data_IF_643882673012
#
_entry.id   IF_643882673012
#
_cell.length_a   1.000
_cell.length_b   1.000
_cell.length_c   1.000
_cell.angle_alpha   90.00
_cell.angle_beta   90.00
_cell.angle_gamma   90.00
#
_symmetry.space_group_name_H-M   'P 1'
#
loop_
_entity.id
_entity.type
_entity.pdbx_description
1 polymer ?
#
# COMPACT_ATOMS: atom_id res chain seq x y z
N UNK A 1 -5.86 -39.29 15.36
CA UNK A 1 -6.90 -38.26 14.79
C UNK A 1 -6.72 -36.90 14.07
N UNK A 2 -5.39 -36.81 14.40
CA UNK A 2 -4.75 -35.48 13.46
C UNK A 2 -5.15 -35.77 12.53
N UNK A 3 -4.67 -37.11 11.88
CA UNK A 3 -4.88 -37.23 10.29
C UNK A 3 -6.29 -36.75 9.37
N UNK A 4 -7.43 -36.13 10.11
CA UNK A 4 -8.80 -36.49 10.33
C UNK A 4 -8.80 -34.60 9.42
N UNK A 5 -8.38 -33.93 10.90
CA UNK A 5 -7.97 -32.20 10.96
C UNK A 5 -7.72 -31.68 9.59
N UNK A 6 -6.27 -32.76 8.86
CA UNK A 6 -5.32 -31.87 8.32
C UNK A 6 -5.84 -32.07 7.15
N UNK A 7 -7.14 -33.12 6.66
CA UNK A 7 -7.74 -33.50 4.97
C UNK A 7 -9.11 -32.35 5.26
N UNK A 8 -9.44 -32.00 5.98
CA UNK A 8 -10.93 -30.98 6.08
C UNK A 8 -10.19 -29.57 6.08
N UNK A 9 -9.22 -29.23 6.81
CA UNK A 9 -8.54 -27.99 6.37
C UNK A 9 -8.13 -27.65 4.66
N UNK A 10 -7.40 -28.57 4.72
CA UNK A 10 -7.42 -28.96 2.66
C UNK A 10 -8.21 -28.77 2.12
N UNK A 11 -9.54 -29.42 2.52
CA UNK A 11 -10.88 -29.54 1.36
C UNK A 11 -11.54 -28.27 1.53
N UNK A 12 -11.40 -27.74 2.60
CA UNK A 12 -12.39 -26.16 2.88
C UNK A 12 -11.26 -25.06 2.15
N UNK A 13 -10.01 -25.27 1.85
CA UNK A 13 -8.74 -24.33 1.27
C UNK A 13 -9.38 -24.53 0.47
N UNK A 14 -9.05 -25.50 -0.61
CA UNK A 14 -9.90 -25.82 -1.59
C UNK A 14 -10.94 -25.67 -2.28
N UNK A 15 -12.03 -25.71 -1.47
CA UNK A 15 -13.46 -25.12 -1.72
C UNK A 15 -13.54 -23.58 -2.28
N UNK A 16 -12.61 -22.97 -1.51
CA UNK A 16 -12.56 -21.39 -1.29
C UNK A 16 -12.31 -21.09 -2.39
N UNK A 17 -10.74 -21.86 -2.88
CA UNK A 17 -9.97 -21.44 -3.90
C UNK A 17 -10.74 -22.28 -5.21
N UNK A 18 -11.31 -22.81 -5.53
CA UNK A 18 -12.02 -23.15 -6.46
C UNK A 18 -13.54 -21.93 -7.19
N UNK A 19 -13.93 -21.75 -5.80
CA UNK A 19 -15.08 -20.63 -6.10
C UNK A 19 -14.89 -19.73 -7.11
N UNK A 20 -15.99 -19.72 -7.54
CA UNK A 20 -16.14 -19.35 -9.23
C UNK A 20 -16.04 -17.15 -8.99
N UNK A 21 -17.04 -17.32 -7.92
CA UNK A 21 -17.29 -15.73 -6.68
C UNK A 21 -15.71 -15.24 -6.17
N UNK A 22 -14.98 -16.42 -6.00
CA UNK A 22 -13.56 -15.57 -4.93
C UNK A 22 -12.81 -15.44 -6.20
N UNK A 23 -12.77 -16.39 -7.51
CA UNK A 23 -11.75 -15.47 -8.31
C UNK A 23 -12.12 -14.76 -9.54
N UNK A 24 -13.57 -14.65 -9.53
CA UNK A 24 -14.20 -13.35 -9.87
C UNK A 24 -13.75 -12.10 -9.50
N UNK A 25 -13.84 -11.86 -7.70
CA UNK A 25 -13.46 -10.74 -7.14
C UNK A 25 -11.91 -10.72 -6.97
N UNK A 26 -11.06 -11.69 -7.23
CA UNK A 26 -10.12 -11.34 -7.47
C UNK A 26 -9.31 -10.29 -8.66
N UNK A 27 -10.45 -11.28 -9.78
CA UNK A 27 -10.15 -10.66 -10.85
C UNK A 27 -10.54 -9.34 -11.05
N UNK A 28 -11.79 -8.68 -10.39
CA UNK A 28 -11.63 -7.15 -9.91
C UNK A 28 -11.12 -6.50 -9.49
N UNK A 29 -10.52 -7.03 -8.52
CA UNK A 29 -9.27 -6.29 -7.67
C UNK A 29 -8.32 -6.00 -8.61
N UNK A 30 -7.45 -6.62 -9.73
CA UNK A 30 -6.57 -6.65 -10.56
C UNK A 30 -6.88 -5.92 -11.60
N UNK A 31 -8.22 -5.55 -12.24
CA UNK A 31 -8.49 -4.31 -12.72
C UNK A 31 -8.63 -3.10 -12.47
N UNK A 32 -9.24 -3.02 -11.11
CA UNK A 32 -9.59 -2.26 -10.74
C UNK A 32 -7.55 -1.42 -10.11
N UNK A 33 -6.90 -1.72 -9.62
CA UNK A 33 -5.11 -1.88 -9.70
C UNK A 33 -4.85 -1.18 -10.66
N UNK A 34 -4.79 -2.30 -12.07
CA UNK A 34 -4.24 -1.51 -13.31
C UNK A 34 -4.83 -0.41 -13.48
N UNK A 35 -6.10 -0.29 -13.41
CA UNK A 35 -6.85 0.99 -13.64
C UNK A 35 -6.23 2.07 -12.90
N UNK A 36 -5.84 2.18 -11.72
CA UNK A 36 -5.76 3.21 -10.83
C UNK A 36 -3.90 3.23 -10.64
N UNK A 37 -3.10 2.56 -11.05
CA UNK A 37 -1.54 2.41 -10.79
C UNK A 37 -1.15 3.62 -12.11
N UNK A 38 -1.57 3.53 -13.37
CA UNK A 38 -1.14 4.31 -14.13
C UNK A 38 -1.82 6.12 -14.01
N UNK A 39 -2.66 6.64 -13.25
CA UNK A 39 -3.43 7.77 -12.77
C UNK A 39 -2.64 7.76 -11.30
N UNK A 40 -2.01 6.71 -10.50
CA UNK A 40 -1.02 7.27 -9.46
C UNK A 40 0.37 7.61 -9.48
N UNK A 41 0.55 6.52 -11.05
CA UNK A 41 1.83 7.22 -11.50
C UNK A 41 1.80 9.06 -11.86
N UNK A 42 1.31 9.19 -12.42
CA UNK A 42 0.54 10.28 -13.15
C UNK A 42 0.71 11.23 -12.35
N UNK A 43 -0.11 11.01 -11.24
CA UNK A 43 0.10 12.12 -9.74
C UNK A 43 1.05 12.14 -9.21
N UNK A 44 1.80 11.11 -9.01
CA UNK A 44 3.55 11.07 -8.78
C UNK A 44 4.30 12.03 -9.33
N UNK A 45 4.01 11.87 -10.51
CA UNK A 45 4.95 12.33 -11.51
C UNK A 45 4.43 13.73 -11.54
N UNK A 46 3.38 14.16 -11.72
CA UNK A 46 2.69 15.63 -11.42
C UNK A 46 3.48 16.22 -10.02
N UNK A 47 3.18 15.25 -8.97
CA UNK A 47 3.64 16.44 -7.74
C UNK A 47 4.85 16.66 -7.51
N UNK A 48 6.03 15.26 -8.44
CA UNK A 48 7.53 16.00 -8.45
C UNK A 48 7.84 17.06 -9.15
N UNK A 49 7.10 17.19 -10.47
CA UNK A 49 7.44 18.49 -10.84
C UNK A 49 6.88 20.24 -10.68
N UNK A 50 5.48 19.79 -9.78
CA UNK A 50 4.83 20.90 -9.40
C UNK A 50 5.51 21.71 -8.49
N UNK A 51 5.75 22.84 -8.78
CA UNK A 51 6.27 23.66 -7.49
C UNK A 51 5.16 24.30 -6.64
N UNK A 52 3.91 24.41 -7.04
CA UNK A 52 2.76 25.11 -6.74
C UNK A 52 2.50 24.60 -5.24
N UNK A 53 2.70 23.68 -4.94
CA UNK A 53 2.41 22.93 -3.15
C UNK A 53 3.36 23.40 -2.31
N UNK A 54 2.64 23.29 -1.26
CA UNK A 54 4.03 23.89 0.05
C UNK A 54 5.10 22.27 -0.06
N UNK A 55 6.37 22.43 0.01
CA UNK A 55 7.00 21.64 0.15
C UNK A 55 6.40 20.28 1.38
N UNK A 56 5.91 20.67 2.52
CA UNK A 56 5.52 19.67 3.71
C UNK A 56 4.53 18.89 3.50
N UNK A 57 3.71 19.29 2.59
CA UNK A 57 2.53 18.70 2.26
C UNK A 57 2.68 17.92 0.86
N UNK A 58 3.61 18.89 -0.03
CA UNK A 58 4.32 17.57 -0.74
C UNK A 58 5.21 16.62 -0.81
N UNK A 59 5.66 16.59 0.42
CA UNK A 59 6.31 15.27 0.45
C UNK A 59 5.54 14.25 1.24
N UNK A 60 4.31 14.78 2.01
CA UNK A 60 3.44 14.08 2.64
C UNK A 60 2.83 13.08 1.39
N UNK A 61 2.20 14.08 0.69
CA UNK A 61 1.16 13.38 -0.58
C UNK A 61 1.99 12.29 -1.60
N UNK A 62 3.79 12.43 -1.93
CA UNK A 62 4.41 11.85 -2.30
C UNK A 62 4.47 10.52 -1.86
N UNK A 63 4.83 10.47 -0.48
CA UNK A 63 4.51 9.37 0.33
C UNK A 63 3.41 8.46 0.66
N UNK A 64 2.14 9.07 0.76
CA UNK A 64 0.93 8.54 0.57
C UNK A 64 0.92 7.53 -0.79
N UNK A 65 1.57 8.78 -2.14
CA UNK A 65 1.09 7.89 -3.30
C UNK A 65 2.22 7.05 -3.62
N UNK A 66 3.51 6.73 -3.48
CA UNK A 66 4.50 5.89 -3.43
C UNK A 66 3.69 4.41 -2.39
N UNK A 67 3.23 4.80 -0.96
CA UNK A 67 2.87 3.98 -0.80
C UNK A 67 1.42 2.89 -0.89
N UNK A 68 0.30 3.63 -2.04
CA UNK A 68 -0.43 3.47 -2.99
C UNK A 68 -0.03 2.86 -3.90
N UNK A 69 1.18 2.82 -4.91
CA UNK A 69 1.47 2.69 -5.66
C UNK A 69 1.96 1.02 -5.10
N UNK A 70 2.63 0.71 -4.51
CA UNK A 70 3.35 -0.09 -3.51
C UNK A 70 2.50 -1.43 -3.09
N UNK A 71 1.02 -0.91 -2.33
CA UNK A 71 -0.02 -1.89 -2.35
C UNK A 71 -0.95 -2.18 -3.32
N UNK A 72 -0.65 -1.30 -4.14
CA UNK A 72 -1.64 -1.92 -5.58
C UNK A 72 -0.98 -2.88 -6.20
N UNK A 73 0.55 -2.78 -6.47
CA UNK A 73 1.60 -3.65 -6.68
C UNK A 73 1.40 -5.51 -5.98
N UNK A 74 1.32 -4.82 -4.82
CA UNK A 74 1.25 -6.33 -4.24
C UNK A 74 0.14 -6.92 -4.28
N UNK A 75 -0.80 -6.16 -4.00
CA UNK A 75 -2.52 -6.91 -4.18
C UNK A 75 -2.85 -7.22 -5.22
N UNK A 76 -2.25 -6.54 -6.67
CA UNK A 76 -2.17 -7.55 -8.04
C UNK A 76 -1.34 -8.58 -7.87
N UNK A 77 -0.40 -8.62 -7.38
CA UNK A 77 0.90 -9.35 -7.40
C UNK A 77 0.14 -10.72 -6.85
N UNK A 78 -0.45 -10.57 -5.39
CA UNK A 78 -1.30 -11.90 -4.53
C UNK A 78 -2.32 -12.47 -5.47
N UNK A 79 -2.99 -11.39 -5.79
CA UNK A 79 -4.56 -11.51 -6.74
C UNK A 79 -4.11 -12.77 -7.59
N UNK A 80 -2.88 -12.10 -8.53
CA UNK A 80 -2.35 -13.09 -9.91
C UNK A 80 -2.19 -14.54 -9.55
N UNK A 81 -1.13 -14.15 -8.66
CA UNK A 81 -0.74 -15.33 -7.86
C UNK A 81 -1.62 -16.43 -7.94
N UNK A 82 -2.94 -16.22 -6.78
CA UNK A 82 -3.83 -16.89 -6.19
C UNK A 82 -4.64 -17.62 -7.68
N UNK A 83 -4.79 -17.04 -8.25
CA UNK A 83 -5.67 -17.27 -9.40
C UNK A 83 -4.92 -17.97 -10.42
N UNK A 84 -3.81 -17.97 -10.77
CA UNK A 84 -2.68 -18.44 -11.09
C UNK A 84 -2.64 -19.91 -10.17
N UNK A 85 -2.27 -20.32 -9.34
CA UNK A 85 -2.41 -21.39 -8.58
C UNK A 85 -3.79 -22.18 -8.69
N UNK A 86 -4.77 -21.22 -8.74
CA UNK A 86 -6.24 -21.40 -8.72
C UNK A 86 -6.49 -22.40 -9.78
N UNK A 87 -5.66 -21.84 -11.13
CA UNK A 87 -6.03 -22.77 -12.91
C UNK A 87 -4.59 -23.85 -12.65
N UNK A 88 -3.63 -23.73 -12.19
CA UNK A 88 -2.54 -24.70 -12.28
C UNK A 88 -2.84 -25.94 -11.15
N UNK A 89 -2.69 -25.80 -9.80
CA UNK A 89 -3.50 -26.82 -9.17
C UNK A 89 -3.92 -27.66 -8.96
N UNK A 90 -3.94 -28.98 -8.94
CA UNK A 90 -4.86 -29.95 -8.48
C UNK A 90 -5.25 -30.53 -7.50
N UNK A 91 -4.48 -30.17 -6.24
CA UNK A 91 -4.07 -30.86 -5.00
C UNK A 91 -4.61 -29.89 -4.20
N UNK A 92 -5.84 -29.86 -3.52
CA UNK A 92 -6.10 -28.87 -2.55
C UNK A 92 -5.77 -28.40 -1.20
N UNK A 93 -4.43 -29.12 -0.80
CA UNK A 93 -3.64 -29.34 0.08
C UNK A 93 -2.48 -28.05 -0.31
N UNK A 94 -1.99 -27.91 -1.54
CA UNK A 94 -0.73 -26.54 -1.99
C UNK A 94 -2.00 -25.52 -1.49
N UNK A 95 -2.65 -25.05 -1.61
CA UNK A 95 -3.56 -24.18 -1.28
C UNK A 95 -3.43 -23.69 0.65
N UNK A 96 -2.48 -24.82 1.11
CA UNK A 96 -2.21 -24.37 2.65
C UNK A 96 -1.07 -23.78 2.83
N UNK A 97 -0.95 -22.31 2.77
CA UNK A 97 0.44 -21.82 3.48
C UNK A 97 1.24 -22.02 4.89
N UNK A 98 2.48 -21.97 4.59
CA UNK A 98 2.77 -22.38 6.00
C UNK A 98 2.48 -20.83 6.76
N UNK A 99 2.56 -21.19 7.92
CA UNK A 99 2.53 -19.85 9.36
C UNK A 99 3.47 -18.51 8.76
N UNK A 100 4.70 -19.05 8.08
CA UNK A 100 5.76 -18.24 8.55
C UNK A 100 5.30 -17.41 6.85
N UNK A 101 4.50 -17.99 5.89
CA UNK A 101 4.67 -17.70 3.94
C UNK A 101 3.49 -16.35 4.84
N UNK A 102 2.19 -16.69 5.20
CA UNK A 102 0.74 -16.12 5.79
C UNK A 102 1.68 -14.56 6.54
N UNK A 103 1.79 -14.70 8.07
CA UNK A 103 2.77 -13.59 8.43
C UNK A 103 3.01 -12.54 7.66
N UNK A 104 4.43 -13.51 7.13
CA UNK A 104 5.06 -12.45 5.99
C UNK A 104 4.36 -11.59 4.50
N UNK A 105 2.98 -12.59 4.17
CA UNK A 105 2.05 -11.87 3.16
C UNK A 105 1.50 -10.56 4.16
N UNK A 106 1.22 -11.12 5.47
CA UNK A 106 0.12 -9.47 6.02
C UNK A 106 0.86 -8.83 6.56
N UNK A 107 2.32 -9.33 6.58
CA UNK A 107 3.50 -7.98 6.99
C UNK A 107 3.64 -6.73 6.18
N UNK A 108 3.86 -7.35 5.00
CA UNK A 108 4.08 -6.69 3.52
C UNK A 108 2.61 -5.51 2.88
N UNK A 109 1.76 -6.56 3.26
CA UNK A 109 0.46 -5.67 3.04
C UNK A 109 0.09 -4.87 4.33
N UNK A 110 0.30 -4.69 5.19
CA UNK A 110 0.27 -4.01 6.34
C UNK A 110 0.77 -2.62 6.39
N UNK A 111 2.16 -2.56 6.08
CA UNK A 111 2.55 -1.47 5.30
C UNK A 111 2.17 -0.39 5.02
N UNK A 112 2.04 -0.92 3.46
CA UNK A 112 1.14 0.62 2.56
C UNK A 112 -0.35 0.66 3.06
N UNK A 113 -0.84 -0.52 3.98
CA UNK A 113 -2.27 0.25 4.26
C UNK A 113 -2.08 1.32 5.24
N UNK A 114 -0.75 1.02 6.36
CA UNK A 114 -0.89 1.87 7.28
C UNK A 114 -0.47 3.39 7.27
N UNK A 115 0.21 3.63 5.87
CA UNK A 115 0.63 4.71 5.91
C UNK A 115 -0.19 5.85 5.42
N UNK A 116 -1.12 5.52 4.72
CA UNK A 116 -2.32 6.44 4.40
C UNK A 116 -3.30 6.61 5.53
N UNK A 117 -3.26 5.84 6.35
CA UNK A 117 -4.38 5.76 7.63
C UNK A 117 -3.62 7.18 8.58
N UNK A 118 -2.10 6.61 8.68
CA UNK A 118 -1.58 7.88 9.98
C UNK A 118 -1.39 9.16 9.21
N UNK A 119 -1.34 8.90 7.76
CA UNK A 119 -0.86 10.37 7.09
C UNK A 119 -2.23 11.31 6.82
N UNK A 120 -3.08 10.73 6.55
CA UNK A 120 -4.38 11.92 6.73
C UNK A 120 -4.62 12.91 7.80
N UNK A 121 -4.19 12.21 9.04
CA UNK A 121 -4.36 13.12 10.56
C UNK A 121 -3.61 13.88 10.60
N UNK A 122 -2.26 13.51 10.50
CA UNK A 122 -0.97 14.54 10.19
C UNK A 122 -0.91 15.46 9.73
N UNK A 123 -1.62 14.96 8.11
CA UNK A 123 -1.90 16.02 7.21
C UNK A 123 -2.62 17.22 8.13
N UNK A 124 -3.93 16.91 8.19
CA UNK A 124 -5.26 17.46 8.92
C UNK A 124 -4.41 18.01 10.52
N UNK A 125 -3.60 17.83 11.58
CA UNK A 125 -2.78 18.19 12.38
C UNK A 125 -2.21 19.25 11.80
N UNK A 126 -1.09 18.96 10.77
CA UNK A 126 -0.23 19.87 10.57
C UNK A 126 -1.07 21.45 9.90
N UNK A 127 -2.36 21.40 9.38
CA UNK A 127 -3.12 22.31 8.60
C UNK A 127 -3.74 23.17 9.60
N UNK A 128 -4.29 22.05 10.63
CA UNK A 128 -4.91 23.12 11.95
C UNK A 128 -3.85 23.65 12.87
N UNK A 129 -2.91 23.49 13.11
CA UNK A 129 -1.56 23.57 13.76
C UNK A 129 -0.86 25.16 12.75
N UNK A 130 -0.92 25.20 11.26
CA UNK A 130 -0.33 26.19 10.33
C UNK A 130 -1.95 27.42 10.73
N UNK A 131 -3.05 26.88 10.88
CA UNK A 131 -4.23 28.24 10.98
C UNK A 131 -4.28 28.82 12.72
N UNK A 132 -3.82 28.00 13.53
CA UNK A 132 -3.98 28.18 15.17
C UNK A 132 -2.97 29.29 15.27
N UNK A 133 -1.68 28.61 15.07
CA UNK A 133 -0.96 28.70 15.43
C UNK A 133 0.70 29.82 14.44
N UNK A 134 -0.23 30.57 13.43
CA UNK A 134 0.71 30.87 12.37
C UNK A 134 1.80 31.09 12.67
N UNK A 135 2.48 32.19 13.27
CA UNK A 135 3.39 32.71 13.86
C UNK A 135 4.25 32.00 14.33
N UNK A 136 4.26 30.82 14.81
CA UNK A 136 5.02 29.34 15.30
C UNK A 136 5.35 28.73 14.24
N UNK A 137 4.14 28.78 13.50
CA UNK A 137 4.42 27.32 11.70
C UNK A 137 5.45 27.96 11.30
N UNK A 138 5.54 29.59 10.83
CA UNK A 138 6.76 30.07 10.00
C UNK A 138 7.78 30.13 10.69
N UNK A 139 8.14 29.95 12.13
CA UNK A 139 9.36 29.82 12.69
C UNK A 139 10.06 28.62 12.92
N UNK A 140 8.91 27.31 12.80
CA UNK A 140 9.33 25.99 12.57
C UNK A 140 9.53 25.67 11.34
N UNK A 141 8.96 26.43 10.74
CA UNK A 141 9.35 25.95 8.54
C UNK A 141 10.43 26.56 8.05
N UNK A 142 10.23 27.77 8.61
CA UNK A 142 12.00 28.30 8.73
C UNK A 142 13.00 28.08 9.06
N UNK A 143 12.82 26.91 10.40
CA UNK A 143 14.22 26.07 10.60
C UNK A 143 14.35 24.97 10.15
N UNK A 144 13.27 24.25 9.80
CA UNK A 144 13.39 22.88 8.63
C UNK A 144 13.85 23.30 7.18
N UNK A 145 13.46 24.24 6.92
CA UNK A 145 13.57 24.40 5.37
C UNK A 145 15.30 24.82 5.52
N UNK A 146 15.86 25.60 6.27
CA UNK A 146 17.45 26.14 6.65
C UNK A 146 18.09 25.03 6.53
N UNK A 147 17.51 23.43 7.90
CA UNK A 147 18.53 22.30 7.41
C UNK A 147 18.58 21.07 6.81
N UNK A 148 17.37 21.31 5.54
CA UNK A 148 17.30 21.03 4.54
C UNK A 148 17.88 21.64 3.12
N UNK A 149 18.29 23.16 3.30
CA UNK A 149 18.74 23.49 2.50
C UNK A 149 20.36 23.42 2.72
N UNK A 150 20.83 23.18 4.15
CA UNK A 150 21.73 23.28 4.18
C UNK A 150 22.30 21.62 3.91
N UNK A 151 21.00 20.56 3.57
CA UNK A 151 21.74 19.54 2.80
C UNK A 151 21.55 19.60 1.07
N UNK A 152 20.83 20.55 0.78
CA UNK A 152 20.94 20.91 -0.50
C UNK A 152 21.98 21.60 -1.57
N UNK A 153 22.44 22.19 -0.54
CA UNK A 153 23.98 22.60 -0.60
C UNK A 153 25.35 21.77 -1.33
N UNK A 154 25.08 20.74 -0.75
CA UNK A 154 26.41 19.40 -0.93
C UNK A 154 25.93 18.36 -1.88
N UNK A 155 24.67 18.62 -2.65
CA UNK A 155 24.57 17.92 -3.81
C UNK A 155 23.95 18.46 -5.22
N UNK A 156 24.77 19.66 -5.30
CA UNK A 156 24.78 20.33 -6.80
C UNK A 156 26.31 21.43 -6.89
#
# INVERSE_FOLDING_TARGET
>A
MEMNESSEICKEAGDIHFSLLYNIVLGFVILFNFIALPLLANTFVFLLKTGKICFNLRLFLVNITIALIVRALLTSYRAFNRIFHALTVTNPCEFTATIYECSFESFLQAIPYAVPFYSFPMIAAERLTATVFRKLYEHFLFRILVCLGILGNELF
#
